data_IF_716393311577
#
_entry.id   IF_716393311577
#
_cell.length_a   1.000
_cell.length_b   1.000
_cell.length_c   1.000
_cell.angle_alpha   90.00
_cell.angle_beta   90.00
_cell.angle_gamma   90.00
#
_symmetry.space_group_name_H-M   'P 1'
#
loop_
_entity.id
_entity.type
_entity.pdbx_description
1 polymer ?
#
# COMPACT_ATOMS: atom_id res chain seq x y z
N UNK A 1 8.78 54.91 -46.04
CA UNK A 1 8.11 53.72 -46.27
C UNK A 1 9.07 52.27 -45.61
N UNK A 2 10.41 52.25 -46.00
CA UNK A 2 11.03 50.93 -45.55
C UNK A 2 11.20 51.13 -44.15
N UNK A 3 11.15 51.91 -43.28
CA UNK A 3 10.98 51.98 -41.54
C UNK A 3 9.91 51.14 -41.00
N UNK A 4 8.76 51.28 -41.89
CA UNK A 4 7.69 51.03 -41.14
C UNK A 4 7.54 49.25 -41.44
N UNK A 5 8.08 49.06 -42.40
CA UNK A 5 8.09 47.43 -42.90
C UNK A 5 9.14 46.68 -42.18
N UNK A 6 10.22 47.38 -42.10
CA UNK A 6 11.29 47.03 -40.96
C UNK A 6 10.55 47.03 -39.49
N UNK A 7 9.61 47.59 -38.66
CA UNK A 7 9.08 47.58 -37.34
C UNK A 7 7.75 46.40 -37.41
N UNK A 8 7.30 46.47 -38.40
CA UNK A 8 6.32 45.45 -38.57
C UNK A 8 7.11 44.15 -38.69
N UNK A 9 8.05 43.72 -39.53
CA UNK A 9 8.70 42.57 -39.68
C UNK A 9 9.34 41.91 -37.83
N UNK A 10 9.78 42.81 -37.29
CA UNK A 10 10.14 42.57 -36.03
C UNK A 10 9.37 42.27 -35.09
N UNK A 11 8.24 42.81 -35.08
CA UNK A 11 7.05 43.05 -34.29
C UNK A 11 6.56 40.91 -34.60
N UNK A 12 6.61 40.71 -35.87
CA UNK A 12 5.61 39.86 -36.24
C UNK A 12 6.87 38.37 -35.69
N UNK A 13 7.95 38.71 -35.62
CA UNK A 13 9.08 37.87 -35.44
C UNK A 13 9.25 37.87 -34.00
N UNK A 14 9.21 38.86 -33.15
CA UNK A 14 9.22 38.75 -31.46
C UNK A 14 7.56 38.69 -30.95
N UNK A 15 6.73 38.54 -31.84
CA UNK A 15 5.63 37.68 -31.15
C UNK A 15 5.36 36.26 -31.50
N UNK A 16 6.15 35.93 -32.65
CA UNK A 16 6.28 34.22 -32.89
C UNK A 16 7.44 33.66 -32.34
N UNK A 17 8.15 34.28 -31.76
CA UNK A 17 9.23 33.98 -30.70
C UNK A 17 7.95 33.68 -29.20
N UNK A 18 7.20 34.51 -28.98
CA UNK A 18 6.67 34.81 -27.77
C UNK A 18 5.61 33.40 -27.96
N UNK A 19 5.04 33.40 -28.91
CA UNK A 19 3.77 32.29 -29.18
C UNK A 19 4.85 31.14 -29.17
N UNK A 20 5.95 30.81 -29.53
CA UNK A 20 6.64 29.50 -29.49
C UNK A 20 6.88 29.33 -27.87
N UNK A 21 7.39 30.35 -26.98
CA UNK A 21 7.78 30.25 -25.67
C UNK A 21 6.41 29.72 -24.76
N UNK A 22 5.35 30.39 -25.15
CA UNK A 22 4.17 29.98 -24.27
C UNK A 22 3.48 28.44 -25.11
N UNK A 23 3.56 27.93 -25.99
CA UNK A 23 3.32 27.03 -26.66
C UNK A 23 4.03 25.76 -25.81
N UNK A 24 5.36 26.04 -26.14
CA UNK A 24 6.50 25.03 -25.58
C UNK A 24 6.08 24.98 -23.89
N UNK A 25 6.03 26.28 -23.51
CA UNK A 25 6.30 26.77 -21.41
C UNK A 25 4.81 25.47 -20.84
N UNK A 26 3.48 25.99 -22.17
CA UNK A 26 2.30 25.00 -22.00
C UNK A 26 2.60 23.32 -21.96
N UNK A 27 3.09 23.13 -22.79
CA UNK A 27 3.42 21.98 -22.70
C UNK A 27 4.48 21.09 -21.79
N UNK A 28 5.22 22.21 -21.50
CA UNK A 28 6.05 21.49 -20.05
C UNK A 28 5.55 21.63 -18.42
N UNK A 29 3.91 21.55 -19.04
CA UNK A 29 3.27 21.14 -17.64
C UNK A 29 3.29 19.62 -17.44
N UNK A 30 4.34 19.36 -16.85
CA UNK A 30 4.34 18.00 -16.54
C UNK A 30 3.57 17.87 -14.75
N UNK A 31 2.38 17.59 -15.13
CA UNK A 31 1.69 16.88 -14.50
C UNK A 31 2.58 15.39 -13.88
N UNK A 32 3.23 16.35 -12.81
CA UNK A 32 3.41 14.89 -11.43
C UNK A 32 2.44 14.38 -10.59
N UNK A 33 1.95 13.49 -11.24
CA UNK A 33 0.71 13.13 -10.69
C UNK A 33 1.00 12.72 -9.16
N UNK A 34 0.55 13.56 -8.37
CA UNK A 34 1.06 13.76 -7.14
C UNK A 34 1.21 12.05 -6.19
N UNK A 35 2.17 11.37 -5.88
CA UNK A 35 2.11 9.91 -5.75
C UNK A 35 1.78 10.09 -4.22
N UNK A 36 0.99 11.53 -3.52
CA UNK A 36 0.66 11.44 -2.22
C UNK A 36 -0.74 10.51 -2.08
N UNK A 37 -1.18 10.22 -2.95
CA UNK A 37 -2.79 8.98 -3.05
C UNK A 37 -2.27 7.79 -2.83
N UNK A 38 -0.97 7.72 -3.32
CA UNK A 38 -0.54 5.76 -2.96
C UNK A 38 0.10 6.03 -1.94
N UNK A 39 0.60 7.00 -1.59
CA UNK A 39 1.12 7.12 -0.78
C UNK A 39 0.72 7.16 0.84
N UNK A 40 0.00 7.79 0.95
CA UNK A 40 -1.50 7.23 2.27
C UNK A 40 -2.17 6.31 1.89
N UNK A 41 -2.81 5.69 1.06
CA UNK A 41 -3.30 4.47 0.94
C UNK A 41 -2.47 3.06 1.63
N UNK A 42 -0.81 3.39 1.07
CA UNK A 42 -0.08 2.41 1.70
C UNK A 42 0.24 2.46 2.96
N UNK A 43 0.33 3.90 3.62
CA UNK A 43 0.61 4.20 5.17
C UNK A 43 -0.68 3.78 5.68
N UNK A 44 -1.82 4.21 5.44
CA UNK A 44 -2.64 3.61 6.03
C UNK A 44 -3.38 2.34 5.80
N UNK A 45 -2.99 1.31 4.87
CA UNK A 45 -3.06 0.01 4.83
C UNK A 45 -2.39 -0.85 5.96
N UNK A 46 -0.83 -0.29 5.79
CA UNK A 46 -0.39 -0.64 7.05
C UNK A 46 -0.61 -0.38 8.58
N UNK A 47 -1.07 0.93 8.48
CA UNK A 47 -1.62 1.18 9.73
C UNK A 47 -2.53 0.12 10.13
N UNK A 48 -3.80 0.37 9.57
CA UNK A 48 -5.33 -0.35 9.77
C UNK A 48 -4.79 -2.05 9.81
N UNK A 49 -4.57 -2.57 9.06
CA UNK A 49 -3.93 -4.32 8.80
C UNK A 49 -2.79 -4.47 10.04
N UNK A 50 -2.34 -3.57 11.03
CA UNK A 50 -0.80 -3.99 11.41
C UNK A 50 -2.06 -3.15 13.39
N UNK A 51 -2.91 -2.87 12.89
CA UNK A 51 -3.72 -2.59 14.48
C UNK A 51 -4.98 -2.57 14.63
N UNK A 52 -5.78 -3.52 13.56
CA UNK A 52 -7.07 -3.92 14.24
C UNK A 52 -6.37 -5.51 13.95
N UNK A 53 -7.31 -6.09 15.23
CA UNK A 53 -6.91 -7.29 15.49
C UNK A 53 -8.29 -8.58 15.20
N UNK A 54 -7.57 -9.45 14.99
CA UNK A 54 -8.54 -10.38 13.77
C UNK A 54 -9.82 -10.94 14.78
N UNK A 55 -9.68 -10.70 16.14
CA UNK A 55 -11.04 -10.66 16.76
C UNK A 55 -12.15 -9.56 16.22
N UNK A 56 -11.53 -8.47 15.95
CA UNK A 56 -12.53 -6.99 15.95
C UNK A 56 -12.79 -6.85 14.08
N UNK A 57 -12.24 -7.05 13.52
CA UNK A 57 -12.46 -7.58 11.89
C UNK A 57 -14.11 -7.94 11.55
N UNK A 58 -15.16 -6.84 11.48
CA UNK A 58 -16.13 -7.70 10.71
C UNK A 58 -15.91 -8.52 9.23
N UNK A 59 -15.06 -9.61 9.18
CA UNK A 59 -15.27 -10.07 7.97
C UNK A 59 -15.47 -11.98 8.15
N UNK A 60 -16.63 -12.29 7.67
CA UNK A 60 -17.13 -13.46 7.62
C UNK A 60 -15.71 -14.61 7.66
N UNK A 61 -15.24 -14.59 6.98
CA UNK A 61 -13.87 -15.98 6.56
C UNK A 61 -13.31 -15.26 8.09
N UNK A 62 -13.18 -14.46 8.24
CA UNK A 62 -12.00 -14.87 9.79
C UNK A 62 -12.61 -14.80 10.80
N UNK A 63 -14.14 -14.80 10.78
CA UNK A 63 -14.82 -15.53 11.81
C UNK A 63 -14.72 -16.54 11.39
N UNK A 64 -14.96 -17.62 10.76
CA UNK A 64 -15.18 -18.70 10.77
C UNK A 64 -13.95 -19.62 10.74
N UNK A 65 -12.37 -18.54 10.01
CA UNK A 65 -11.14 -19.24 10.77
C UNK A 65 -10.81 -19.51 12.23
N UNK A 66 -11.82 -18.03 13.61
CA UNK A 66 -11.68 -17.98 14.84
C UNK A 66 -12.70 -19.47 15.40
N UNK A 67 -13.35 -19.49 14.72
CA UNK A 67 -14.49 -20.63 15.05
C UNK A 67 -14.01 -21.99 14.30
N UNK A 68 -13.66 -22.35 13.74
CA UNK A 68 -13.09 -23.40 13.47
C UNK A 68 -11.50 -23.77 14.03
N UNK A 69 -11.12 -22.65 14.87
CA UNK A 69 -9.66 -22.74 16.00
C UNK A 69 -8.75 -22.97 15.20
N UNK A 70 -8.67 -22.47 13.34
CA UNK A 70 -7.28 -22.09 12.74
C UNK A 70 -6.72 -20.92 13.30
N UNK A 71 -7.27 -19.86 13.42
CA UNK A 71 -6.79 -19.03 14.43
C UNK A 71 -6.67 -18.67 15.81
N UNK A 72 -5.42 -19.44 16.39
CA UNK A 72 -5.41 -19.20 18.20
C UNK A 72 -5.42 -18.21 18.49
N UNK A 73 -5.05 -17.15 18.22
CA UNK A 73 -4.81 -16.07 19.09
C UNK A 73 -5.29 -14.72 18.02
N UNK A 74 -6.67 -14.73 18.50
CA UNK A 74 -7.72 -13.73 17.72
C UNK A 74 -6.67 -11.94 18.41
N UNK A 75 -6.19 -11.67 19.46
CA UNK A 75 -5.73 -11.15 19.71
C UNK A 75 -4.67 -10.60 19.22
N UNK A 76 -3.88 -10.96 17.76
CA UNK A 76 -3.26 -11.01 17.07
C UNK A 76 -3.69 -9.82 16.03
N UNK A 77 -3.23 -8.61 15.55
CA UNK A 77 -3.35 -7.98 14.27
C UNK A 77 -3.43 -9.08 12.84
N UNK A 78 -4.14 -8.61 11.72
CA UNK A 78 -4.50 -8.77 10.40
C UNK A 78 -2.97 -8.92 10.13
N UNK A 79 -1.90 -8.19 10.41
CA UNK A 79 -0.71 -8.25 9.44
C UNK A 79 0.11 -9.75 10.10
N UNK A 80 -0.15 -9.35 11.82
CA UNK A 80 0.48 -10.33 12.63
C UNK A 80 -0.05 -11.80 12.11
N UNK A 81 -1.15 -12.05 12.27
CA UNK A 81 -2.11 -12.96 11.41
C UNK A 81 -1.08 -13.53 10.34
N UNK A 82 -1.24 -12.81 9.09
CA UNK A 82 -0.67 -12.95 8.08
C UNK A 82 0.52 -13.36 8.24
N UNK A 83 1.16 -12.75 9.10
CA UNK A 83 3.40 -13.68 9.12
C UNK A 83 2.62 -14.57 10.01
N UNK A 84 2.15 -15.55 10.69
CA UNK A 84 1.75 -16.17 11.49
C UNK A 84 1.62 -17.66 10.44
N UNK A 85 0.64 -17.63 9.83
CA UNK A 85 0.15 -18.29 8.92
C UNK A 85 1.72 -18.42 7.90
N UNK A 86 2.26 -17.55 7.36
CA UNK A 86 3.38 -17.34 6.53
C UNK A 86 4.20 -18.39 7.18
N UNK A 87 4.60 -18.08 8.08
CA UNK A 87 5.51 -18.69 9.35
C UNK A 87 5.61 -20.37 9.57
N UNK A 88 4.32 -20.59 9.73
CA UNK A 88 4.10 -22.13 9.49
C UNK A 88 3.95 -22.76 8.42
N UNK A 89 4.45 -21.90 7.62
CA UNK A 89 4.44 -22.58 5.73
C UNK A 89 2.87 -22.67 5.32
N UNK A 90 1.70 -22.09 5.88
CA UNK A 90 0.41 -22.03 5.29
C UNK A 90 0.29 -21.15 4.39
N UNK A 91 0.75 -20.94 3.57
CA UNK A 91 0.67 -19.93 2.51
C UNK A 91 -0.78 -19.31 1.95
N UNK A 92 -1.35 -20.39 1.54
CA UNK A 92 -2.70 -20.19 1.14
C UNK A 92 -3.46 -19.64 1.74
N UNK A 93 -3.62 -19.94 3.19
CA UNK A 93 -4.29 -18.87 4.65
C UNK A 93 -3.86 -17.61 4.42
N UNK A 94 -2.20 -17.40 4.68
CA UNK A 94 -2.22 -15.94 4.31
C UNK A 94 -2.28 -15.12 3.57
N UNK A 95 -2.09 -15.73 2.29
CA UNK A 95 -3.23 -15.56 0.31
C UNK A 95 -4.39 -14.81 0.71
N UNK A 96 -5.28 -15.72 1.57
CA UNK A 96 -6.78 -15.66 1.54
C UNK A 96 -6.87 -14.86 2.55
N UNK A 97 -6.42 -14.47 3.26
CA UNK A 97 -6.75 -13.30 4.54
C UNK A 97 -6.11 -12.12 3.95
N UNK A 98 -5.11 -11.85 3.40
CA UNK A 98 -4.93 -10.84 2.61
C UNK A 98 -5.51 -9.98 1.37
N UNK A 99 -6.42 -11.19 0.75
CA UNK A 99 -7.61 -11.15 -0.56
C UNK A 99 -8.52 -10.66 0.11
N UNK A 100 -9.29 -11.66 1.05
CA UNK A 100 -10.23 -11.07 1.51
C UNK A 100 -10.57 -9.72 2.68
N UNK A 101 -9.36 -9.81 3.18
CA UNK A 101 -9.67 -8.28 3.68
C UNK A 101 -9.34 -7.08 3.14
N UNK A 102 -8.45 -7.18 2.05
CA UNK A 102 -7.59 -5.75 1.18
C UNK A 102 -8.77 -6.11 -0.02
N UNK A 103 -9.58 -6.45 -0.55
CA UNK A 103 -9.96 -6.60 -1.99
C UNK A 103 -11.13 -5.29 -1.57
N UNK A 104 -12.18 -5.70 -0.83
CA UNK A 104 -13.23 -5.24 -0.65
C UNK A 104 -13.22 -3.20 -0.60
N UNK A 105 -11.36 -2.64 -0.29
CA UNK A 105 -11.06 -1.70 -0.04
C UNK A 105 -10.23 -0.76 -0.89
N UNK A 106 -9.30 -2.02 -1.82
CA UNK A 106 -8.94 -1.41 -3.08
C UNK A 106 -9.47 -1.28 -4.46
N UNK A 107 -9.40 -0.30 -4.98
CA UNK A 107 -10.12 0.01 -6.89
C UNK A 107 -9.10 -0.73 -7.33
N UNK A 108 -10.60 -1.54 -8.34
CA UNK A 108 -9.67 -2.72 -9.26
C UNK A 108 -8.67 -1.51 -10.15
N UNK A 109 -8.21 -0.75 -10.64
CA UNK A 109 -7.50 -0.32 -11.17
C UNK A 109 -6.23 0.31 -10.46
N UNK A 110 -5.95 0.01 -9.08
CA UNK A 110 -5.04 0.03 -8.20
C UNK A 110 -4.40 -1.25 -8.06
N UNK A 111 -2.92 -1.52 -8.99
CA UNK A 111 -2.33 -2.58 -8.04
C UNK A 111 -1.63 -2.86 -6.73
N UNK A 112 -1.49 -3.44 -6.49
CA UNK A 112 -1.65 -3.99 -4.89
C UNK A 112 -0.93 -5.26 -4.25
N UNK A 113 0.16 -5.55 -3.40
CA UNK A 113 1.15 -6.70 -2.79
C UNK A 113 1.35 -6.51 -1.80
N UNK A 114 1.24 -7.70 -1.11
CA UNK A 114 2.15 -7.81 0.22
C UNK A 114 3.17 -8.80 -0.04
N UNK A 115 4.18 -8.03 1.09
CA UNK A 115 5.54 -9.30 0.68
C UNK A 115 5.88 -9.78 2.42
N UNK A 116 6.64 -10.42 2.87
CA UNK A 116 7.03 -10.69 4.05
C UNK A 116 8.72 -11.26 3.77
N UNK A 117 9.93 -10.42 4.07
CA UNK A 117 10.96 -10.84 3.42
C UNK A 117 11.17 -10.95 2.22
N UNK A 118 10.55 -10.62 1.28
CA UNK A 118 10.70 -10.72 -0.23
C UNK A 118 10.22 -11.61 -1.12
N UNK A 119 9.12 -12.28 -0.38
CA UNK A 119 8.65 -13.94 -0.34
C UNK A 119 6.93 -12.85 -0.44
N UNK A 120 6.09 -12.95 -1.55
CA UNK A 120 5.24 -12.62 -2.36
C UNK A 120 4.15 -13.48 -1.35
N UNK A 121 2.97 -12.51 -0.94
CA UNK A 121 2.25 -13.31 0.20
C UNK A 121 0.65 -13.48 -0.50
N UNK A 122 0.94 -12.14 -1.52
CA UNK A 122 -0.72 -11.73 -1.66
C UNK A 122 -0.26 -10.84 -2.89
N UNK A 123 -0.69 -10.73 -4.29
CA UNK A 123 -0.20 -9.53 -5.29
C UNK A 123 -1.52 -9.79 -5.91
N UNK A 124 -2.02 -8.09 -6.89
CA UNK A 124 -3.25 -7.66 -8.05
C UNK A 124 -2.83 -7.02 -8.67
N UNK A 125 -3.18 -7.17 -10.07
CA UNK A 125 -2.61 -6.12 -10.84
C UNK A 125 -1.42 -5.30 -10.56
N UNK A 126 -0.03 -5.96 -10.12
CA UNK A 126 1.15 -5.32 -9.86
C UNK A 126 1.67 -4.56 -11.73
N UNK A 127 0.73 -4.49 -12.76
CA UNK A 127 1.65 -4.11 -13.85
C UNK A 127 1.93 -2.71 -13.58
N UNK A 128 3.00 -1.87 -13.35
CA UNK A 128 3.82 -1.06 -12.63
C UNK A 128 3.67 0.03 -13.90
N UNK A 129 2.70 0.76 -13.92
CA UNK A 129 2.53 2.09 -14.98
C UNK A 129 2.59 3.38 -15.17
N UNK A 130 2.46 3.34 -14.31
CA UNK A 130 3.64 4.98 -13.59
C UNK A 130 4.08 4.85 -12.41
N UNK A 131 3.77 4.73 -11.17
CA UNK A 131 4.33 4.84 -9.74
C UNK A 131 3.90 3.79 -8.83
N UNK A 132 5.40 3.44 -8.00
CA UNK A 132 4.96 2.51 -6.78
C UNK A 132 5.40 3.00 -5.56
N UNK A 133 4.49 2.54 -4.99
CA UNK A 133 4.87 3.04 -3.27
C UNK A 133 5.00 2.13 -2.37
N UNK A 134 6.15 2.18 -1.32
CA UNK A 134 5.60 0.88 -0.69
C UNK A 134 5.82 1.12 1.18
N UNK A 135 5.36 0.85 2.12
CA UNK A 135 5.63 0.98 3.17
C UNK A 135 5.65 -0.48 4.20
N UNK A 136 6.51 0.01 5.08
CA UNK A 136 7.03 -1.38 5.62
C UNK A 136 6.86 -0.94 7.24
N UNK A 137 6.61 -2.78 7.55
CA UNK A 137 5.72 -2.51 9.54
C UNK A 137 6.47 -3.74 9.92
N UNK A 138 7.61 -3.51 10.85
CA UNK A 138 8.05 -4.88 11.72
C UNK A 138 6.64 -5.13 12.32
N UNK A 139 6.50 -6.59 12.07
CA UNK A 139 5.26 -7.39 13.25
C UNK A 139 6.03 -8.15 14.20
N UNK A 140 5.23 -8.86 15.53
CA UNK A 140 5.63 -9.53 15.76
C UNK A 140 6.57 -10.88 16.16
N UNK A 141 7.62 -11.16 16.58
CA UNK A 141 8.94 -11.84 16.54
C UNK A 141 8.67 -13.02 15.80
N UNK A 142 7.39 -13.36 14.95
CA UNK A 142 7.38 -14.32 14.21
C UNK A 142 8.28 -14.65 12.96
N UNK A 143 9.04 -15.77 12.86
CA UNK A 143 9.90 -16.11 12.04
C UNK A 143 9.75 -17.36 11.13
N UNK A 144 9.69 -17.75 10.07
CA UNK A 144 9.49 -18.74 9.25
C UNK A 144 10.53 -19.95 9.96
N UNK A 145 9.44 -21.04 9.94
CA UNK A 145 9.76 -22.20 10.90
C UNK A 145 9.95 -22.15 12.57
N UNK A 146 10.07 -21.30 13.15
CA UNK A 146 9.50 -21.26 14.95
C UNK A 146 9.04 -20.79 15.58
N UNK A 147 7.70 -21.82 16.11
CA UNK A 147 6.97 -21.94 16.76
C UNK A 147 6.78 -20.71 17.78
N UNK A 148 5.37 -19.60 17.70
CA UNK A 148 5.65 -18.25 18.08
C UNK A 148 5.44 -18.28 19.84
N UNK A 149 6.54 -17.95 20.64
CA UNK A 149 6.69 -18.15 21.57
C UNK A 149 5.71 -16.80 22.78
N UNK A 150 4.64 -17.12 21.86
CA UNK A 150 3.96 -16.08 22.96
C UNK A 150 3.04 -17.19 24.23
N UNK A 151 3.57 -16.73 24.59
CA UNK A 151 3.44 -16.93 26.54
C UNK A 151 3.46 -15.16 26.90
N UNK A 152 2.34 -14.50 26.71
CA UNK A 152 2.24 -13.51 27.12
C UNK A 152 2.03 -13.99 28.83
N UNK A 153 3.31 -14.04 29.41
CA UNK A 153 2.75 -14.43 31.02
C UNK A 153 2.42 -13.39 31.60
N UNK A 154 0.91 -13.32 31.67
CA UNK A 154 0.20 -12.81 32.33
C UNK A 154 0.76 -12.04 34.15
N UNK A 155 1.55 -10.78 33.83
CA UNK A 155 2.15 -10.70 35.51
C UNK A 155 1.73 -10.98 36.59
N UNK A 156 2.62 -11.68 37.57
CA UNK A 156 2.25 -11.98 38.77
C UNK A 156 1.30 -10.94 39.46
N UNK A 157 0.21 -11.22 40.11
CA UNK A 157 -0.65 -10.42 40.74
C UNK A 157 0.01 -10.57 42.26
N UNK A 158 0.62 -9.88 42.54
CA UNK A 158 1.22 -10.00 43.89
C UNK A 158 0.27 -8.35 44.58
N UNK A 159 -0.66 -8.79 44.84
CA UNK A 159 -1.23 -7.60 45.65
C UNK A 159 -1.46 -8.74 47.16
N UNK A 160 -0.53 -8.30 48.29
CA UNK A 160 -0.80 -8.13 49.45
C UNK A 160 -1.77 -6.90 50.13
#
# INVERSE_FOLDING_TARGET
MKKAVYFTMDSIIAGGIVLIAIILTSSFYIEEQSNAQLDYLSQDLIGVLGGIAAKDIDNSYIKSLIDDGTIKNADNTILEQIGEFWAYSRMDLANKIASNVTDPFIQENTGFGIWINDEVIYERNIQIKKSLVSNKKIISGIAKGQTSLNTRQKPPTLWI
#
